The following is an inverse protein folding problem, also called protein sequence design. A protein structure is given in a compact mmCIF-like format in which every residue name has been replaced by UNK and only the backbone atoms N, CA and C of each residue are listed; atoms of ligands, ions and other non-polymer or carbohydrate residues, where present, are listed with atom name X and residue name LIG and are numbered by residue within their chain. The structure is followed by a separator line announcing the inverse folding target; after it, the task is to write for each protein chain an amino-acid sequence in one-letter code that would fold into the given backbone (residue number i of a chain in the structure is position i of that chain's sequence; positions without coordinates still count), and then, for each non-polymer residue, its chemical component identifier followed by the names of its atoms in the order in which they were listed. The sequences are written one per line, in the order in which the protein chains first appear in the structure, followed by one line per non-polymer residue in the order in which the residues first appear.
data_IF_871045891510
#
_entry.id   IF_871045891510
#
_cell.length_a   1.000
_cell.length_b   1.000
_cell.length_c   1.000
_cell.angle_alpha   90.00
_cell.angle_beta   90.00
_cell.angle_gamma   90.00
#
_symmetry.space_group_name_H-M   'P 1'
#
loop_
_entity.id
_entity.type
_entity.pdbx_description
1 polymer ?
#
# COMPACT_ATOMS: atom_id res chain seq x y z
N UNK A 1 -9.00 12.91 -15.32
CA UNK A 1 -8.45 11.33 -14.51
C UNK A 1 -7.01 11.70 -15.11
N UNK A 2 -5.54 10.99 -14.30
CA UNK A 2 -4.37 10.58 -14.45
C UNK A 2 -4.54 10.30 -15.83
N UNK A 3 -3.45 10.87 -16.08
CA UNK A 3 -2.62 9.95 -17.30
C UNK A 3 -1.20 9.62 -17.30
N UNK A 4 -0.27 10.19 -15.69
CA UNK A 4 0.81 9.66 -15.24
C UNK A 4 0.85 8.11 -14.34
N UNK A 5 -0.35 7.66 -13.96
CA UNK A 5 -0.50 6.80 -13.25
C UNK A 5 -0.54 5.54 -14.18
N UNK A 6 -0.72 5.66 -15.73
CA UNK A 6 -0.92 4.82 -16.88
C UNK A 6 0.91 4.14 -16.50
N UNK A 7 1.08 2.56 -16.67
CA UNK A 7 1.75 2.03 -17.36
C UNK A 7 2.16 0.94 -18.19
N UNK A 8 2.89 0.72 -18.79
CA UNK A 8 2.84 -0.45 -19.72
C UNK A 8 3.05 -2.32 -19.13
N UNK A 9 3.27 -1.72 -17.90
CA UNK A 9 3.68 -3.33 -17.04
C UNK A 9 2.65 -3.60 -16.21
N UNK A 10 1.95 -2.91 -15.54
CA UNK A 10 0.75 -3.25 -14.73
C UNK A 10 -0.51 -3.23 -15.45
N UNK A 11 -1.18 -4.45 -14.83
CA UNK A 11 -2.85 -4.30 -15.50
C UNK A 11 -3.56 -3.34 -14.91
N UNK A 12 -3.59 -3.74 -13.79
CA UNK A 12 -4.61 -2.57 -12.04
C UNK A 12 -3.95 -2.52 -11.56
N UNK A 13 -3.75 -1.08 -10.56
CA UNK A 13 -3.25 -0.21 -9.80
C UNK A 13 -4.70 0.22 -8.80
N UNK A 14 -4.00 0.50 -7.12
CA UNK A 14 -4.88 0.79 -6.24
C UNK A 14 -4.38 2.37 -5.93
N UNK A 15 -5.59 3.11 -5.88
CA UNK A 15 -5.19 4.20 -5.56
C UNK A 15 -6.11 4.94 -4.57
N UNK A 16 -6.26 5.82 -4.23
CA UNK A 16 -6.67 6.82 -3.59
C UNK A 16 -7.63 7.86 -3.79
N UNK A 17 -9.00 7.51 -4.30
CA UNK A 17 -9.50 8.17 -5.41
C UNK A 17 -10.09 9.12 -4.58
N UNK A 18 -10.00 10.27 -5.19
CA UNK A 18 -10.37 11.91 -5.42
C UNK A 18 -12.00 11.71 -5.72
N UNK A 19 -12.60 11.06 -6.74
CA UNK A 19 -14.09 11.22 -7.43
C UNK A 19 -14.95 10.56 -6.46
N UNK A 20 -14.52 9.71 -5.56
CA UNK A 20 -15.31 8.79 -4.52
C UNK A 20 -16.39 9.95 -3.82
N UNK A 21 -17.69 9.12 -3.68
CA UNK A 21 -18.50 8.71 -4.35
C UNK A 21 -19.41 8.46 -5.56
N UNK A 22 -18.85 9.28 -6.26
CA UNK A 22 -18.83 10.18 -8.09
C UNK A 22 -18.25 9.21 -8.78
N UNK A 23 -17.40 9.45 -9.87
CA UNK A 23 -17.15 9.52 -11.26
C UNK A 23 -16.46 8.27 -11.36
N UNK A 24 -17.22 7.05 -11.09
CA UNK A 24 -16.14 5.54 -11.15
C UNK A 24 -15.71 5.81 -12.86
N UNK A 25 -16.34 6.17 -13.53
CA UNK A 25 -15.41 5.73 -15.05
C UNK A 25 -13.99 6.72 -15.24
N UNK A 26 -13.70 7.78 -14.25
CA UNK A 26 -12.39 8.46 -14.33
C UNK A 26 -12.22 8.22 -13.33
N UNK A 27 -11.13 7.22 -12.84
CA UNK A 27 -10.36 7.39 -11.72
C UNK A 27 -9.01 7.84 -11.51
N UNK A 28 -9.54 9.26 -10.64
CA UNK A 28 -8.69 9.53 -10.23
C UNK A 28 -8.05 9.85 -8.96
N UNK A 29 -6.44 9.59 -8.74
CA UNK A 29 -5.93 9.69 -7.25
C UNK A 29 -5.65 11.46 -6.35
N UNK A 30 -5.84 11.23 -5.14
CA UNK A 30 -5.74 12.51 -4.41
C UNK A 30 -4.87 12.89 -4.39
N UNK A 31 -4.97 13.80 -4.27
CA UNK A 31 -3.43 14.85 -4.61
C UNK A 31 -3.49 15.29 -3.07
N UNK A 32 -4.25 15.16 -2.34
CA UNK A 32 -4.77 15.77 -0.53
C UNK A 32 -3.38 13.98 0.16
N UNK A 33 -3.75 12.86 -0.63
CA UNK A 33 -3.05 11.71 -0.23
C UNK A 33 -4.32 10.98 0.51
N UNK A 34 -3.90 10.15 1.50
CA UNK A 34 -4.80 9.36 2.22
C UNK A 34 -3.87 7.89 2.60
N UNK A 35 -4.73 7.11 3.72
CA UNK A 35 -4.18 5.96 3.86
C UNK A 35 -5.29 5.19 3.71
N UNK A 36 -4.43 3.72 2.69
CA UNK A 36 -4.99 2.92 2.41
C UNK A 36 -4.29 1.83 3.42
N UNK A 37 -5.60 0.70 4.08
CA UNK A 37 -5.48 -0.04 5.23
C UNK A 37 -5.92 -1.65 4.85
N UNK A 38 -4.53 -2.11 4.81
CA UNK A 38 -4.87 -3.71 4.25
C UNK A 38 -5.06 -4.62 5.65
N UNK A 39 -6.19 -5.01 5.84
CA UNK A 39 -6.49 -5.66 7.08
C UNK A 39 -6.51 -7.21 6.88
N UNK A 40 -5.39 -8.53 7.43
CA UNK A 40 -5.42 -9.59 6.74
C UNK A 40 -5.65 -10.69 8.06
N UNK A 41 -6.80 -11.50 7.98
CA UNK A 41 -7.32 -12.51 8.13
C UNK A 41 -6.69 -13.54 9.41
N UNK A 42 -5.42 -14.02 8.55
CA UNK A 42 -4.05 -14.89 9.36
C UNK A 42 -3.15 -14.09 9.00
N UNK A 43 -2.31 -13.51 10.22
CA UNK A 43 -1.23 -13.08 9.81
C UNK A 43 -0.01 -13.53 9.13
N UNK A 44 0.32 -12.37 8.39
CA UNK A 44 1.78 -12.63 7.27
C UNK A 44 2.73 -11.94 7.13
N UNK A 45 3.75 -12.88 6.46
CA UNK A 45 5.02 -12.17 6.26
C UNK A 45 4.71 -10.70 5.50
N UNK A 46 5.25 -9.85 5.75
CA UNK A 46 4.89 -8.56 4.50
C UNK A 46 7.01 -8.43 3.82
N UNK A 47 6.90 -9.05 2.69
CA UNK A 47 7.47 -9.08 1.70
C UNK A 47 8.17 -7.72 0.97
N UNK A 48 7.17 -7.19 0.50
CA UNK A 48 7.86 -6.44 -0.97
C UNK A 48 6.09 -5.37 -0.61
N UNK A 49 6.21 -4.57 -1.29
CA UNK A 49 5.39 -3.74 -1.91
C UNK A 49 5.85 -2.61 -3.24
N UNK A 50 5.51 -2.92 -4.10
CA UNK A 50 5.52 -2.12 -5.29
C UNK A 50 4.44 -0.76 -5.47
N UNK A 51 4.94 0.03 -6.11
CA UNK A 51 4.30 1.79 -5.74
C UNK A 51 4.71 2.28 -7.26
N UNK A 52 3.58 3.23 -7.65
CA UNK A 52 4.00 4.01 -8.58
C UNK A 52 4.09 5.04 -8.03
N UNK A 53 4.25 6.43 -9.03
CA UNK A 53 4.49 7.40 -8.80
C UNK A 53 4.15 8.27 -7.44
N UNK A 54 5.21 8.30 -6.64
CA UNK A 54 5.80 8.91 -5.65
C UNK A 54 6.55 10.20 -5.48
N UNK A 55 6.24 11.70 -5.51
CA UNK A 55 6.65 12.80 -5.50
C UNK A 55 6.63 13.32 -4.24
N UNK A 56 5.80 13.27 -3.32
CA UNK A 56 6.18 13.95 -2.21
C UNK A 56 7.01 12.85 -0.89
N UNK A 57 7.14 13.59 -0.48
CA UNK A 57 8.14 13.11 1.18
C UNK A 57 7.64 12.79 1.80
N UNK A 58 7.98 11.86 2.95
CA UNK A 58 6.96 11.55 4.16
C UNK A 58 5.88 10.83 4.32
N UNK A 59 6.03 10.14 3.09
CA UNK A 59 5.25 9.01 2.75
C UNK A 59 5.51 7.73 3.87
N UNK A 60 4.86 6.85 4.36
CA UNK A 60 5.35 5.76 5.01
C UNK A 60 4.55 4.22 5.01
N UNK A 61 4.81 3.58 5.67
CA UNK A 61 4.22 1.93 5.53
C UNK A 61 4.61 1.45 7.15
N UNK A 62 3.55 1.61 7.71
CA UNK A 62 2.93 1.10 8.96
C UNK A 62 2.44 -0.44 9.14
N UNK A 63 3.47 -1.20 9.74
CA UNK A 63 3.29 -2.62 9.74
C UNK A 63 3.05 -3.14 11.50
N UNK A 64 1.56 -4.01 11.56
CA UNK A 64 0.93 -3.97 12.97
C UNK A 64 0.63 -5.73 13.39
N UNK A 65 0.71 -6.03 14.28
CA UNK A 65 0.31 -7.26 15.00
C UNK A 65 -1.39 -7.07 14.87
N UNK A 66 -1.58 -8.07 14.99
CA UNK A 66 -3.10 -8.63 15.66
C UNK A 66 -3.50 -7.34 16.85
N UNK A 67 -2.80 -7.72 18.19
CA UNK A 67 -3.27 -6.41 19.21
C UNK A 67 -3.37 -5.43 18.98
N UNK A 68 -2.84 -4.62 17.71
CA UNK A 68 -2.62 -3.45 17.29
C UNK A 68 -1.10 -2.22 17.11
N UNK A 69 -0.37 -3.80 18.20
CA UNK A 69 1.16 -3.35 18.60
C UNK A 69 2.20 -3.00 16.95
N UNK A 70 2.64 -1.56 16.62
CA UNK A 70 3.51 -1.22 15.86
C UNK A 70 4.56 -2.48 15.90
N UNK A 71 4.94 -2.85 14.74
CA UNK A 71 6.07 -3.97 14.37
C UNK A 71 7.13 -3.05 13.57
N UNK A 72 6.24 -2.35 12.92
CA UNK A 72 7.53 -1.74 11.85
C UNK A 72 6.89 -0.40 11.19
N UNK A 73 7.64 1.07 11.07
CA UNK A 73 7.51 2.19 10.06
C UNK A 73 8.23 2.40 8.80
N UNK A 74 8.33 2.02 7.67
CA UNK A 74 9.34 1.91 6.37
C UNK A 74 8.86 3.17 5.79
N UNK A 75 9.59 4.51 5.67
CA UNK A 75 9.76 5.35 4.87
C UNK A 75 9.76 4.90 3.69
N UNK A 76 8.47 5.57 2.74
CA UNK A 76 8.02 5.73 1.28
C UNK A 76 9.26 7.06 0.74
N UNK A 77 10.52 6.62 0.00
CA UNK A 77 10.71 7.72 -0.58
C UNK A 77 10.35 8.30 -1.55
N UNK A 78 10.51 9.48 -1.96
CA UNK A 78 9.88 10.44 -3.29
C UNK A 78 11.07 9.90 -4.35
N UNK A 79 10.47 9.40 -5.34
CA UNK A 79 10.97 8.75 -6.70
C UNK A 79 10.86 9.21 -8.09
N UNK A 80 10.02 10.15 -8.09
CA UNK A 80 9.42 11.00 -9.02
C UNK A 80 8.26 10.62 -9.74
N UNK A 81 7.89 11.76 -10.75
CA UNK A 81 6.90 11.28 -11.48
C UNK A 81 6.89 10.14 -12.63
N UNK A 82 5.82 9.29 -12.74
CA UNK A 82 5.63 8.14 -13.18
C UNK A 82 6.60 6.74 -13.08
N UNK A 83 7.14 7.22 -11.86
CA UNK A 83 8.15 5.72 -11.56
C UNK A 83 8.06 5.03 -10.96
N UNK A 84 8.21 3.63 -11.49
CA UNK A 84 7.42 2.53 -10.86
C UNK A 84 8.61 1.71 -9.69
N UNK A 85 8.47 1.42 -8.57
CA UNK A 85 9.40 0.93 -8.08
C UNK A 85 9.25 0.10 -6.53
N UNK A 86 10.41 -1.14 -6.17
CA UNK A 86 9.71 -1.87 -5.14
C UNK A 86 10.73 -1.12 -3.55
N UNK A 87 9.42 -1.24 -2.81
CA UNK A 87 9.65 -0.83 -1.38
C UNK A 87 10.10 -2.49 -0.30
N UNK A 88 11.14 -2.75 0.05
CA UNK A 88 10.96 -3.72 0.84
C UNK A 88 10.38 -3.17 2.15
N UNK A 89 10.14 -4.70 2.47
CA UNK A 89 9.13 -4.78 3.79
C UNK A 89 9.59 -5.61 4.84
N UNK A 90 11.37 -5.69 4.75
CA UNK A 90 12.18 -6.58 5.48
C UNK A 90 11.47 -7.64 5.80
N UNK A 91 10.88 -8.43 5.32
CA UNK A 91 10.16 -9.75 5.85
C UNK A 91 9.78 -9.72 6.94
N UNK A 92 9.05 -8.61 7.57
CA UNK A 92 8.51 -8.70 8.47
C UNK A 92 7.22 -9.47 8.76
N UNK A 93 7.88 -10.43 10.27
CA UNK A 93 6.85 -10.97 10.78
C UNK A 93 5.44 -10.73 11.10
N UNK A 94 4.37 -11.88 11.38
CA UNK A 94 3.14 -11.48 12.07
C UNK A 94 2.55 -10.70 12.11
N UNK A 95 2.58 -9.54 10.76
CA UNK A 95 1.89 -8.51 10.01
C UNK A 95 0.26 -9.02 10.21
N UNK A 96 -0.85 -8.29 10.31
CA UNK A 96 -1.69 -8.50 10.59
C UNK A 96 -3.00 -7.06 10.49
N UNK A 97 -2.34 -6.38 9.99
CA UNK A 97 -2.78 -4.97 9.09
C UNK A 97 -0.98 -4.28 8.26
N UNK A 98 -1.44 -3.99 7.56
CA UNK A 98 -0.34 -2.76 6.86
C UNK A 98 -1.34 -1.42 6.18
N UNK A 99 -1.02 -0.37 6.47
CA UNK A 99 -1.76 0.99 6.37
C UNK A 99 -0.06 1.68 5.45
N UNK A 100 -0.66 1.85 4.37
CA UNK A 100 0.12 2.88 3.73
C UNK A 100 -0.63 4.36 3.71
N UNK A 101 0.62 4.92 4.09
CA UNK A 101 0.40 6.42 3.76
C UNK A 101 0.88 7.69 2.75
N UNK A 102 0.14 7.81 2.31
CA UNK A 102 0.74 8.77 0.61
C UNK A 102 -0.05 10.29 0.75
N UNK A 103 1.06 10.95 0.95
CA UNK A 103 0.98 12.58 1.02
C UNK A 103 0.36 13.55 0.63
N UNK A 104 0.22 13.09 -0.71
CA UNK A 104 -0.11 13.47 -1.82
C UNK A 104 -0.54 12.32 -2.63
N UNK A 105 -0.42 12.45 -4.08
CA UNK A 105 -1.14 11.29 -5.23
C UNK A 105 0.43 10.33 -5.01
N UNK A 106 -0.48 8.11 -5.71
CA UNK A 106 0.47 7.78 -5.85
C UNK A 106 -0.49 6.21 -5.57
N UNK A 107 0.07 5.08 -6.11
CA UNK A 107 -0.26 4.12 -6.11
C UNK A 107 0.17 2.73 -5.54
N UNK A 108 -0.68 1.77 -4.76
CA UNK A 108 0.10 0.33 -4.73
C UNK A 108 0.03 -0.29 -5.70
N UNK A 109 0.84 -0.78 -6.68
CA UNK A 109 0.27 -1.88 -7.75
C UNK A 109 0.72 -3.05 -7.49
N UNK A 110 1.37 -3.54 -6.40
CA UNK A 110 2.05 -4.96 -6.19
C UNK A 110 1.66 -5.35 -4.48
N UNK A 111 1.38 -6.11 -3.83
CA UNK A 111 1.94 -6.77 -2.60
C UNK A 111 2.21 -7.92 -1.83
N UNK A 112 3.57 -8.19 -1.61
CA UNK A 112 3.82 -9.74 -1.79
C UNK A 112 4.10 -9.65 -0.24
N UNK A 113 3.41 -11.06 -0.02
CA UNK A 113 3.34 -11.64 1.24
C UNK A 113 3.79 -13.31 1.36
N UNK A 114 4.17 -13.55 2.23
CA UNK A 114 4.47 -15.05 2.60
C UNK A 114 3.67 -15.48 3.65
N UNK A 115 3.60 -16.69 3.60
CA UNK A 115 2.82 -17.37 4.74
C UNK A 115 3.76 -17.25 5.77
N UNK A 116 2.86 -16.72 6.93
CA UNK A 116 3.36 -17.73 8.48
C UNK A 116 2.68 -18.95 9.02
N UNK A 117 3.27 -20.02 9.46
CA UNK A 117 3.09 -21.13 9.59
C UNK A 117 2.19 -21.17 10.77
N UNK A 118 1.27 -20.25 11.32
CA UNK A 118 0.25 -20.18 12.17
C UNK A 118 -0.98 -19.05 12.11
N UNK A 119 -1.82 -19.95 11.16
CA UNK A 119 -3.32 -18.92 11.00
C UNK A 119 -4.23 -20.21 12.19
N UNK A 120 -4.24 -19.27 13.38
CA UNK A 120 -5.54 -20.10 13.93
C UNK A 120 -6.68 -18.76 13.87
N UNK A 121 -7.62 -19.63 12.54
CA UNK A 121 -9.09 -19.14 12.90
C UNK A 121 -9.64 -19.68 13.56
N UNK A 122 -9.63 -18.78 14.74
CA UNK A 122 -10.96 -19.28 15.85
C UNK A 122 -12.36 -19.04 15.55
N UNK A 123 -12.84 -19.75 14.92
CA UNK A 123 -14.45 -20.09 14.58
C UNK A 123 -14.88 -19.44 15.45
N UNK A 124 -16.19 -18.20 15.28
CA UNK A 124 -17.17 -18.11 16.25
C UNK A 124 -17.71 -19.03 17.18
#
# INVERSE_FOLDING_TARGET
GDADLGTDTEGKILIVSEDHPGDVSDPDDSAAGGIITFEFQCPVQAERMRLLDIEESKGEVRLYKKDGSLLKTIPIPAMGDSVLFNLDLEFTQDVSKLEVEFVGSGAVTQLKTGCVSRCYLTSP
#
